data_IF_222092623687
#
_entry.id   IF_222092623687
#
_cell.length_a   1.000
_cell.length_b   1.000
_cell.length_c   1.000
_cell.angle_alpha   90.00
_cell.angle_beta   90.00
_cell.angle_gamma   90.00
#
_symmetry.space_group_name_H-M   'P 1'
#
loop_
_entity.id
_entity.type
_entity.pdbx_description
1 polymer ?
#
# COMPACT_ATOMS: atom_id res chain seq x y z
N UNK A 1 -15.72 -12.48 -2.11
CA UNK A 1 -15.26 -12.76 -3.06
C UNK A 1 -13.64 -12.68 -3.40
N UNK A 2 -12.61 -13.85 -3.57
CA UNK A 2 -11.06 -12.98 -3.47
C UNK A 2 -10.95 -13.24 -5.20
N UNK A 3 -11.17 -12.07 -5.63
CA UNK A 3 -10.78 -11.69 -7.31
C UNK A 3 -9.47 -12.18 -7.48
N UNK A 4 -9.52 -13.01 -8.94
CA UNK A 4 -8.29 -13.21 -9.65
C UNK A 4 -7.11 -12.23 -9.30
N UNK A 5 -6.90 -11.33 -9.16
CA UNK A 5 -6.21 -10.31 -9.63
C UNK A 5 -5.66 -10.42 -7.36
N UNK A 6 -6.47 -10.40 -6.64
CA UNK A 6 -6.00 -10.66 -5.15
C UNK A 6 -5.15 -12.06 -4.76
N UNK A 7 -5.70 -13.29 -5.74
CA UNK A 7 -4.84 -14.33 -5.92
C UNK A 7 -3.18 -13.87 -5.89
N UNK A 8 -3.44 -13.05 -7.34
CA UNK A 8 -1.73 -12.91 -7.79
C UNK A 8 -1.51 -11.95 -6.97
N UNK A 9 -1.65 -11.15 -6.44
CA UNK A 9 -1.00 -10.29 -4.65
C UNK A 9 -0.63 -10.63 -4.22
N UNK A 10 -1.79 -11.79 -3.36
CA UNK A 10 -1.18 -12.64 -2.85
C UNK A 10 -0.21 -13.38 -2.34
N UNK A 11 0.30 -14.09 -4.14
CA UNK A 11 1.69 -14.53 -4.29
C UNK A 11 2.31 -14.18 -4.78
N UNK A 12 2.24 -12.36 -4.77
CA UNK A 12 3.55 -12.53 -5.12
C UNK A 12 4.17 -11.24 -3.34
N UNK A 13 2.90 -10.75 -2.55
CA UNK A 13 3.73 -10.19 -1.58
C UNK A 13 3.59 -11.40 -0.18
N UNK A 14 3.28 -13.18 -0.63
CA UNK A 14 4.11 -13.96 -0.10
C UNK A 14 5.86 -14.20 -0.28
N UNK A 15 5.84 -14.17 -1.13
CA UNK A 15 7.43 -14.01 -1.73
C UNK A 15 8.25 -12.86 -1.23
N UNK A 16 7.79 -11.52 -1.38
CA UNK A 16 8.16 -10.33 -0.66
C UNK A 16 8.24 -10.10 0.59
N UNK A 17 6.92 -10.61 1.33
CA UNK A 17 7.04 -10.28 2.83
C UNK A 17 7.40 -11.19 4.30
N UNK A 18 8.41 -11.08 4.69
CA UNK A 18 8.71 -11.75 6.04
C UNK A 18 7.11 -12.43 6.45
N UNK A 19 6.94 -13.47 7.12
CA UNK A 19 5.56 -14.01 7.56
C UNK A 19 4.98 -13.15 8.60
N UNK A 20 5.74 -12.12 9.39
CA UNK A 20 4.69 -11.04 10.50
C UNK A 20 4.14 -10.00 9.55
N UNK A 21 5.39 -9.82 8.40
CA UNK A 21 4.77 -8.47 7.34
C UNK A 21 3.12 -8.96 7.12
N UNK A 22 3.59 -10.48 6.42
CA UNK A 22 2.27 -11.00 5.45
C UNK A 22 1.41 -11.08 6.62
N UNK A 23 1.47 -11.63 7.64
CA UNK A 23 0.35 -11.44 8.56
C UNK A 23 -0.38 -10.45 8.51
N UNK A 24 0.31 -9.32 8.98
CA UNK A 24 -0.08 -7.86 9.08
C UNK A 24 -0.94 -7.42 8.08
N UNK A 25 -0.60 -7.83 6.99
CA UNK A 25 -1.15 -6.95 6.00
C UNK A 25 -2.42 -8.02 5.41
N UNK A 26 -2.71 -9.36 5.76
CA UNK A 26 -3.76 -9.85 5.78
C UNK A 26 -4.62 -9.40 6.51
N UNK A 27 -4.10 -9.16 7.84
CA UNK A 27 -5.33 -8.72 8.66
C UNK A 27 -5.70 -6.99 8.46
N UNK A 28 -5.07 -6.26 8.24
CA UNK A 28 -5.15 -5.01 7.56
C UNK A 28 -6.48 -5.13 6.26
N UNK A 29 -5.93 -5.93 4.88
CA UNK A 29 -7.07 -6.38 4.23
C UNK A 29 -8.37 -6.81 4.73
N UNK A 30 -8.23 -7.35 5.84
CA UNK A 30 -9.83 -8.04 6.13
C UNK A 30 -10.28 -6.71 7.38
N UNK A 31 -9.80 -6.29 7.94
CA UNK A 31 -10.09 -4.74 8.68
C UNK A 31 -10.56 -3.58 7.79
N UNK A 32 -9.93 -3.43 6.64
CA UNK A 32 -10.43 -2.20 5.72
C UNK A 32 -11.15 -3.14 4.77
N UNK A 33 -11.36 -4.26 4.85
CA UNK A 33 -13.01 -4.67 3.91
C UNK A 33 -14.32 -4.01 4.91
N UNK A 34 -13.68 -4.76 5.96
CA UNK A 34 -14.74 -4.94 7.40
C UNK A 34 -15.49 -3.11 7.34
N UNK A 35 -14.34 -1.93 7.11
CA UNK A 35 -14.55 -0.72 7.59
C UNK A 35 -14.89 -0.38 6.62
N UNK A 36 -14.93 -0.71 5.10
CA UNK A 36 -15.84 -0.14 3.44
C UNK A 36 -16.92 -0.77 3.80
N UNK A 37 -17.36 -1.94 4.26
CA UNK A 37 -18.85 -2.22 4.44
C UNK A 37 -19.46 -1.22 5.35
N UNK A 38 -19.09 -0.64 6.36
CA UNK A 38 -19.58 -0.40 6.92
C UNK A 38 -20.02 0.77 7.02
N UNK A 39 -18.65 1.87 5.91
CA UNK A 39 -19.13 3.06 6.00
C UNK A 39 -19.35 3.38 4.21
N UNK A 40 -19.43 2.11 3.52
CA UNK A 40 -20.18 3.08 2.34
C UNK A 40 -19.29 3.12 1.01
N UNK A 41 -17.78 2.38 1.27
CA UNK A 41 -16.73 2.56 0.46
C UNK A 41 -16.72 1.29 -0.18
N UNK A 42 -15.92 0.76 -1.33
CA UNK A 42 -15.97 -0.53 -2.04
C UNK A 42 -14.91 -1.46 -1.02
N UNK A 43 -15.76 -2.56 -0.52
CA UNK A 43 -15.06 -3.65 0.42
C UNK A 43 -13.80 -4.65 -0.69
N UNK A 44 -14.37 -5.12 -1.83
CA UNK A 44 -13.06 -5.47 -2.57
C UNK A 44 -12.05 -4.48 -2.79
N UNK A 45 -12.23 -3.32 -3.10
CA UNK A 45 -11.06 -2.69 -3.31
C UNK A 45 -10.15 -1.95 -1.83
N UNK A 46 -10.76 -1.74 -0.68
CA UNK A 46 -9.85 -2.10 0.32
C UNK A 46 -9.63 -3.15 0.61
N UNK A 47 -10.08 -4.19 0.54
CA UNK A 47 -9.18 -5.18 0.54
C UNK A 47 -8.21 -5.70 -0.10
N UNK A 48 -7.82 -5.49 -1.17
CA UNK A 48 -6.93 -5.34 -1.90
C UNK A 48 -5.94 -4.08 -1.60
N UNK A 49 -6.27 -3.48 -1.62
CA UNK A 49 -5.67 -1.98 -1.48
C UNK A 49 -4.69 -2.59 0.18
N UNK A 50 -5.75 -3.01 1.37
CA UNK A 50 -5.00 -3.43 2.51
C UNK A 50 -3.61 -4.36 2.47
N UNK A 51 -4.19 -5.39 1.52
CA UNK A 51 -3.20 -6.69 1.18
C UNK A 51 -1.78 -6.04 0.29
N UNK A 52 -1.98 -5.16 -0.33
CA UNK A 52 -0.66 -4.75 -0.73
C UNK A 52 0.18 -3.27 -0.30
N UNK A 53 -0.79 -2.55 0.56
CA UNK A 53 -0.36 -1.43 1.05
C UNK A 53 1.36 -1.55 1.98
N UNK A 54 1.97 -2.38 2.26
CA UNK A 54 3.56 -3.05 2.23
C UNK A 54 4.38 -3.54 1.70
N UNK A 55 3.72 -3.85 0.37
CA UNK A 55 4.44 -4.20 -0.38
C UNK A 55 6.09 -4.28 -0.67
N UNK A 56 6.53 -2.84 -0.41
CA UNK A 56 8.04 -2.89 -0.80
C UNK A 56 8.32 -2.86 0.85
N UNK A 57 7.94 -3.18 2.33
CA UNK A 57 8.18 -2.79 3.76
C UNK A 57 10.04 -3.49 4.01
N UNK A 58 9.87 -5.00 3.38
CA UNK A 58 11.06 -5.51 3.41
C UNK A 58 11.85 -5.39 2.57
N UNK A 59 11.36 -4.57 1.30
CA UNK A 59 12.86 -4.91 -0.11
C UNK A 59 13.78 -3.69 0.69
N UNK A 60 15.31 -3.61 0.70
CA UNK A 60 16.26 -2.96 0.66
C UNK A 60 15.77 -1.14 0.65
N UNK A 61 16.45 0.04 1.37
CA UNK A 61 16.70 0.87 1.03
C UNK A 61 16.84 1.35 0.14
N UNK A 62 17.98 1.16 -0.82
CA UNK A 62 18.59 1.19 -1.86
C UNK A 62 17.83 1.43 -3.31
N UNK A 63 16.76 -0.51 -2.74
CA UNK A 63 16.09 -0.62 -4.23
C UNK A 63 14.91 0.56 -4.12
N UNK A 64 14.15 0.91 -2.52
CA UNK A 64 13.49 1.25 -2.95
C UNK A 64 13.64 3.16 -3.46
N UNK A 65 14.62 3.86 -3.09
CA UNK A 65 15.37 4.86 -3.60
C UNK A 65 15.98 4.48 -5.59
N UNK A 66 16.14 3.86 -5.58
CA UNK A 66 16.46 3.53 -7.00
C UNK A 66 14.97 3.46 -7.79
N UNK A 67 13.69 2.91 -7.39
CA UNK A 67 12.87 2.98 -8.06
C UNK A 67 11.69 4.11 -7.89
N UNK A 68 12.31 4.86 -7.13
CA UNK A 68 11.44 6.44 -6.84
C UNK A 68 12.36 7.27 -7.60
N UNK A 69 13.37 7.01 -8.21
CA UNK A 69 14.11 7.99 -8.68
C UNK A 69 14.23 7.55 -10.25
N UNK A 70 13.64 6.49 -10.47
CA UNK A 70 13.63 6.03 -12.25
C UNK A 70 12.42 6.49 -12.53
N UNK A 71 11.36 6.37 -11.75
CA UNK A 71 9.97 7.23 -11.58
C UNK A 71 9.89 8.93 -11.89
N UNK A 72 11.16 9.17 -11.88
CA UNK A 72 11.33 10.71 -12.33
C UNK A 72 10.79 11.36 -10.93
N UNK A 73 10.59 10.91 -9.55
CA UNK A 73 9.97 11.93 -8.59
C UNK A 73 11.29 11.75 -7.98
N UNK A 74 11.50 13.69 -7.55
CA UNK A 74 12.12 13.87 -6.45
C UNK A 74 11.93 13.73 -4.98
N UNK A 75 12.87 13.39 -4.38
CA UNK A 75 12.30 13.73 -2.56
C UNK A 75 12.88 14.65 -2.09
N UNK A 76 12.05 15.02 -0.71
CA UNK A 76 12.69 15.76 0.01
C UNK A 76 14.18 15.19 0.88
N UNK A 77 14.95 16.19 1.46
CA UNK A 77 15.86 15.43 2.20
C UNK A 77 14.99 14.38 3.37
N UNK A 78 14.24 15.00 4.13
CA UNK A 78 13.23 14.11 5.26
C UNK A 78 13.06 12.92 4.66
N UNK A 79 12.29 13.40 3.19
CA UNK A 79 11.31 11.80 3.09
C UNK A 79 12.67 10.58 2.38
N UNK A 80 13.96 10.74 2.68
CA UNK A 80 15.00 10.28 1.72
C UNK A 80 15.19 9.65 3.13
N UNK A 81 15.43 9.88 4.34
CA UNK A 81 15.74 9.62 5.86
C UNK A 81 14.79 8.66 6.57
N UNK A 82 13.62 8.71 6.08
CA UNK A 82 12.40 8.05 6.90
C UNK A 82 11.93 7.06 6.23
N UNK A 83 12.63 6.01 6.64
CA UNK A 83 12.44 4.64 5.98
C UNK A 83 10.90 4.27 5.84
N UNK A 84 10.47 4.53 6.72
CA UNK A 84 8.85 4.31 6.69
C UNK A 84 7.92 5.23 5.79
N UNK A 85 8.38 5.84 5.19
CA UNK A 85 7.93 7.08 4.35
C UNK A 85 8.30 6.53 3.11
N UNK A 86 9.32 6.18 2.87
CA UNK A 86 10.13 5.24 2.01
C UNK A 86 9.63 4.43 1.34
N UNK A 87 9.25 3.68 2.25
CA UNK A 87 8.13 1.96 1.50
C UNK A 87 7.00 2.21 0.99
N UNK A 88 6.46 3.60 1.64
CA UNK A 88 4.61 3.89 1.45
C UNK A 88 4.99 4.38 0.01
N UNK A 89 5.79 5.31 -0.06
CA UNK A 89 6.02 6.15 -1.85
C UNK A 89 6.74 4.85 -2.47
N UNK A 90 7.55 3.81 -2.84
CA UNK A 90 7.90 2.94 -3.45
C UNK A 90 7.25 1.93 -3.44
N UNK A 91 6.02 1.36 -2.44
CA UNK A 91 4.96 1.15 -2.84
C UNK A 91 4.35 1.29 -3.95
N UNK A 92 3.70 2.33 -4.25
CA UNK A 92 3.10 3.10 -4.86
C UNK A 92 3.38 2.88 -6.36
N UNK A 93 4.89 3.65 -6.38
CA UNK A 93 5.39 3.28 -7.51
C UNK A 93 5.31 1.46 -7.92
N UNK A 94 6.01 1.01 -7.34
CA UNK A 94 5.67 -0.87 -7.51
C UNK A 94 4.60 -1.29 -8.43
N UNK A 95 3.89 -0.42 -7.54
CA UNK A 95 1.90 -1.08 -7.96
C UNK A 95 1.79 -1.04 -9.67
N UNK A 96 1.94 0.74 -9.68
CA UNK A 96 1.90 1.48 -10.53
C UNK A 96 2.92 0.60 -12.18
N UNK A 97 4.29 0.62 -11.61
CA UNK A 97 4.96 0.59 -12.88
C UNK A 97 5.35 -1.08 -13.52
N UNK A 98 4.90 -2.00 -12.07
CA UNK A 98 5.55 -3.28 -11.99
C UNK A 98 4.22 -4.23 -11.90
N UNK A 99 3.20 -3.23 -11.60
CA UNK A 99 1.73 -4.54 -11.59
C UNK A 99 0.81 -4.00 -12.23
N UNK A 100 0.67 -2.67 -12.47
CA UNK A 100 -0.13 -2.05 -13.83
C UNK A 100 -0.90 -1.84 -13.07
N UNK A 101 -1.52 -1.69 -11.65
CA UNK A 101 -2.19 -1.04 -10.91
C UNK A 101 -2.93 1.00 -11.68
N UNK A 102 -3.92 0.72 -12.24
CA UNK A 102 -4.26 2.07 -12.61
C UNK A 102 -5.18 2.79 -11.53
N UNK A 103 -5.61 2.50 -10.53
CA UNK A 103 -6.72 2.79 -9.90
C UNK A 103 -6.04 4.13 -9.11
N UNK A 104 -6.43 5.50 -9.36
CA UNK A 104 -5.86 6.55 -8.65
C UNK A 104 -5.91 6.78 -6.97
N UNK A 105 -6.86 6.46 -6.67
CA UNK A 105 -7.37 5.99 -5.06
C UNK A 105 -6.83 4.92 -4.49
N UNK A 106 -6.57 3.67 -5.17
CA UNK A 106 -5.63 2.75 -4.43
C UNK A 106 -4.20 3.34 -4.52
N UNK A 107 -3.71 3.78 -5.65
CA UNK A 107 -2.51 4.38 -5.59
C UNK A 107 -2.04 5.38 -4.37
N UNK A 108 -3.00 6.15 -4.37
CA UNK A 108 -2.60 7.18 -3.21
C UNK A 108 -2.82 6.80 -1.75
N UNK A 109 -4.04 5.88 -1.87
CA UNK A 109 -3.97 5.02 -0.21
C UNK A 109 -2.75 4.74 -0.03
N UNK A 110 -1.94 4.05 -0.61
CA UNK A 110 -0.63 2.95 -0.40
C UNK A 110 0.14 4.26 0.13
N UNK A 111 -0.16 5.44 -1.26
CA UNK A 111 1.53 6.19 -0.92
C UNK A 111 1.08 6.89 0.61
N UNK A 112 -0.12 7.57 0.93
CA UNK A 112 -0.01 8.35 2.27
C UNK A 112 -0.65 7.52 3.18
N UNK A 113 -0.45 5.85 3.17
CA UNK A 113 -0.60 5.46 4.40
C UNK A 113 0.26 5.46 6.34
N UNK A 114 0.81 5.74 5.63
CA UNK A 114 1.83 6.12 7.02
C UNK A 114 2.06 7.60 6.86
N UNK A 115 1.96 8.59 6.92
CA UNK A 115 1.71 9.72 6.76
C UNK A 115 0.25 10.48 7.02
N UNK A 116 -0.27 9.94 6.46
CA UNK A 116 -1.78 10.52 5.67
C UNK A 116 -1.30 11.66 5.14
N UNK A 117 -2.72 12.46 4.44
CA UNK A 117 -2.26 13.90 4.05
C UNK A 117 -3.31 14.75 4.13
N UNK A 118 -3.77 16.15 3.41
CA UNK A 118 -4.79 16.87 4.01
C UNK A 118 -5.85 16.51 2.58
N UNK A 119 -7.00 16.99 3.22
CA UNK A 119 -8.10 16.37 2.49
C UNK A 119 -8.40 14.56 1.59
N UNK A 120 -7.80 13.73 2.80
CA UNK A 120 -8.01 12.63 2.33
C UNK A 120 -9.33 11.86 2.19
N UNK A 121 -9.62 11.20 1.43
CA UNK A 121 -11.38 10.29 1.01
C UNK A 121 -11.55 9.95 1.81
N UNK A 122 -12.61 9.61 2.12
CA UNK A 122 -13.06 8.15 3.12
C UNK A 122 -12.50 6.84 2.51
N UNK A 123 -12.02 6.22 1.44
CA UNK A 123 -11.30 5.49 0.91
C UNK A 123 -9.98 5.41 1.52
N UNK A 124 -9.19 6.46 1.86
CA UNK A 124 -7.24 6.53 2.48
C UNK A 124 -7.89 6.66 3.63
N UNK A 125 -8.59 7.19 4.13
CA UNK A 125 -9.21 7.14 5.45
C UNK A 125 -8.86 5.78 5.60
N UNK A 126 -10.27 4.52 5.51
CA UNK A 126 -9.70 3.56 6.00
C UNK A 126 -8.63 2.80 5.61
N UNK A 127 -7.88 2.81 4.93
CA UNK A 127 -6.86 2.52 4.92
C UNK A 127 -5.93 2.75 6.25
N UNK A 128 -5.69 3.81 6.37
CA UNK A 128 -5.29 4.34 7.34
C UNK A 128 -5.16 3.98 8.48
N UNK A 129 -6.89 4.29 8.96
CA UNK A 129 -7.32 3.53 10.03
C UNK A 129 -6.87 2.22 10.56
N UNK A 130 -7.05 1.63 9.05
CA UNK A 130 -6.90 -0.19 9.63
C UNK A 130 -5.35 -0.28 9.62
N UNK A 131 -4.80 -0.11 8.86
CA UNK A 131 -3.28 0.09 9.57
C UNK A 131 -2.94 -0.08 10.48
N UNK A 132 -3.43 1.52 11.55
CA UNK A 132 -2.85 1.46 12.51
C UNK A 132 -4.00 0.58 14.23
N UNK A 133 -5.06 0.12 13.44
CA UNK A 133 -5.00 -1.07 14.49
C UNK A 133 -5.19 -2.44 14.16
#
# INVERSE_FOLDING_TARGET
MVTERNAEFFDIIKNRLNPKRLYHSICVAEKAKHLAEKYGADPEKAYTTGLVHDIMKNEPVEDMLQLIENDGQVLTDSEKTITVTLHAIAGEVYLRKNLNVTDEELLSAVRWHTTGKEDMSLFEKIIYVADLV
#
